data_IF_989106741253
#
_entry.id   IF_989106741253
#
_cell.length_a   1.000
_cell.length_b   1.000
_cell.length_c   1.000
_cell.angle_alpha   90.00
_cell.angle_beta   90.00
_cell.angle_gamma   90.00
#
_symmetry.space_group_name_H-M   'P 1'
#
loop_
_entity.id
_entity.type
_entity.pdbx_description
1 polymer ?
#
# COMPACT_ATOMS: atom_id res chain seq x y z
N UNK A 1 0.02 -7.99 2.85
CA UNK A 1 1.57 -8.20 2.27
C UNK A 1 1.01 -6.59 1.49
N UNK A 2 1.86 -5.69 1.93
CA UNK A 2 1.84 -4.39 1.56
C UNK A 2 2.96 -4.16 0.62
N UNK A 3 3.39 -3.71 -0.05
CA UNK A 3 4.55 -3.76 -1.20
C UNK A 3 4.90 -1.81 -1.12
N UNK A 4 5.72 -1.89 -1.37
CA UNK A 4 6.00 0.01 -1.63
C UNK A 4 7.19 0.03 -2.29
N UNK A 5 6.59 1.02 -3.48
CA UNK A 5 7.44 0.81 -4.31
C UNK A 5 7.69 1.82 -4.43
N UNK A 6 9.67 2.07 -4.39
CA UNK A 6 10.12 3.69 -4.29
C UNK A 6 10.48 4.04 -6.01
N UNK A 7 10.13 4.94 -6.04
CA UNK A 7 9.71 6.05 -7.58
C UNK A 7 11.43 6.57 -7.73
N UNK A 8 11.94 5.57 -8.23
CA UNK A 8 13.24 6.02 -8.95
C UNK A 8 13.47 5.50 -10.67
N UNK A 9 12.77 4.43 -11.20
CA UNK A 9 12.73 4.13 -12.46
C UNK A 9 11.59 4.01 -13.09
N UNK A 10 11.17 4.71 -13.98
CA UNK A 10 10.09 4.52 -15.23
C UNK A 10 10.68 3.24 -15.93
N UNK A 11 9.40 2.52 -15.43
CA UNK A 11 9.93 1.26 -16.19
C UNK A 11 8.89 1.43 -17.31
N UNK A 12 9.02 1.17 -18.77
CA UNK A 12 8.04 2.01 -19.81
C UNK A 12 8.26 0.38 -20.67
N UNK A 13 6.95 -0.44 -19.99
CA UNK A 13 6.29 -2.07 -20.43
C UNK A 13 6.18 -1.14 -21.86
N UNK A 14 6.83 -2.14 -22.75
CA UNK A 14 6.47 -2.32 -24.63
C UNK A 14 6.70 -3.94 -24.41
N UNK A 15 5.43 -4.65 -24.99
CA UNK A 15 5.15 -5.69 -25.43
C UNK A 15 5.34 -7.33 -24.93
N UNK A 16 4.22 -7.46 -24.40
CA UNK A 16 3.68 -8.85 -24.49
C UNK A 16 4.92 -9.59 -24.96
N UNK A 17 4.60 -11.30 -24.30
CA UNK A 17 4.87 -12.75 -24.60
C UNK A 17 3.82 -13.65 -23.69
N UNK A 18 3.09 -14.13 -24.50
CA UNK A 18 2.12 -15.36 -23.20
C UNK A 18 3.19 -16.17 -23.59
N UNK A 19 3.37 -16.68 -22.43
CA UNK A 19 3.62 -18.10 -22.05
C UNK A 19 2.50 -19.01 -21.18
N UNK A 20 2.20 -20.00 -22.53
CA UNK A 20 0.85 -20.95 -22.02
C UNK A 20 1.42 -21.85 -20.97
N UNK A 21 1.22 -22.02 -19.99
CA UNK A 21 1.56 -22.96 -18.93
C UNK A 21 0.88 -22.97 -17.68
N UNK A 22 0.09 -24.21 -17.36
CA UNK A 22 -1.00 -24.83 -16.68
C UNK A 22 -1.76 -24.50 -15.45
N UNK A 23 -2.90 -24.29 -15.73
CA UNK A 23 -3.81 -24.75 -14.32
C UNK A 23 -3.60 -24.26 -12.91
N UNK A 24 -4.11 -23.19 -12.28
CA UNK A 24 -5.08 -23.65 -11.13
C UNK A 24 -5.97 -22.35 -11.13
N UNK A 25 -7.15 -23.39 -11.30
CA UNK A 25 -8.61 -22.55 -11.28
C UNK A 25 -9.15 -21.83 -9.39
N UNK A 26 -8.38 -21.28 -8.79
CA UNK A 26 -8.71 -20.53 -7.62
C UNK A 26 -9.07 -19.59 -8.85
N UNK A 27 -10.55 -19.15 -7.85
CA UNK A 27 -11.11 -17.56 -8.28
C UNK A 27 -10.10 -16.35 -8.32
N UNK A 28 -8.90 -16.28 -9.02
CA UNK A 28 -8.05 -14.83 -9.26
C UNK A 28 -9.03 -13.64 -9.09
N UNK A 29 -9.37 -13.31 -7.32
CA UNK A 29 -10.05 -12.53 -7.25
C UNK A 29 -9.01 -11.44 -7.12
N UNK A 30 -9.24 -9.99 -8.67
CA UNK A 30 -8.06 -9.51 -8.91
C UNK A 30 -8.32 -8.60 -7.30
N UNK A 31 -7.39 -8.98 -6.87
CA UNK A 31 -6.56 -7.79 -5.89
C UNK A 31 -6.03 -6.51 -6.52
N UNK A 32 -7.30 -5.36 -6.06
CA UNK A 32 -7.12 -4.17 -5.60
C UNK A 32 -5.99 -3.50 -4.94
N UNK A 33 -4.86 -2.84 -5.43
CA UNK A 33 -4.09 -2.29 -4.35
C UNK A 33 -4.92 -0.56 -4.37
N UNK A 34 -4.43 -0.11 -2.96
CA UNK A 34 -5.02 1.13 -2.88
C UNK A 34 -4.10 2.05 -2.06
N UNK A 35 -3.98 3.20 -2.77
CA UNK A 35 -2.85 4.20 -2.18
C UNK A 35 -3.42 5.43 -1.72
N UNK A 36 -3.47 5.35 -0.58
CA UNK A 36 -3.33 6.64 0.49
C UNK A 36 -2.26 7.36 0.71
N UNK A 37 -2.41 8.81 0.97
CA UNK A 37 -1.64 9.76 1.72
C UNK A 37 -1.90 10.05 2.94
N UNK A 38 -0.80 10.28 3.42
CA UNK A 38 -0.65 10.66 4.95
C UNK A 38 -0.11 11.75 5.12
N UNK A 39 -0.19 12.51 6.03
CA UNK A 39 1.22 13.65 6.69
C UNK A 39 1.92 13.17 7.84
N UNK A 40 3.16 13.79 8.10
CA UNK A 40 3.67 13.37 8.85
C UNK A 40 4.38 14.49 9.60
N UNK A 41 4.22 14.92 10.96
CA UNK A 41 4.88 16.06 11.57
C UNK A 41 6.19 15.10 11.71
N UNK A 42 7.59 15.90 11.44
CA UNK A 42 8.98 15.55 11.46
C UNK A 42 9.41 15.23 13.07
N UNK A 43 9.17 16.78 14.04
CA UNK A 43 9.09 16.97 15.40
C UNK A 43 8.49 16.55 16.29
N UNK A 44 7.26 15.65 16.18
CA UNK A 44 6.25 14.70 17.15
C UNK A 44 5.86 13.97 16.93
N UNK A 45 6.46 13.01 15.96
CA UNK A 45 6.09 11.31 15.50
C UNK A 45 5.02 11.61 15.51
N UNK A 46 4.24 12.20 14.71
CA UNK A 46 2.16 12.18 14.85
C UNK A 46 2.16 12.21 13.60
N UNK A 47 1.09 10.95 12.99
CA UNK A 47 1.04 10.98 11.60
C UNK A 47 -0.40 11.27 11.74
N UNK A 48 -0.87 12.16 10.59
CA UNK A 48 -2.43 12.73 10.10
C UNK A 48 -2.48 11.93 9.17
N UNK A 49 -4.02 11.32 9.18
CA UNK A 49 -4.33 10.59 8.04
C UNK A 49 -5.22 11.61 7.07
N UNK A 50 -5.33 11.37 6.01
CA UNK A 50 -6.23 12.09 4.81
C UNK A 50 -7.51 11.91 4.99
N UNK A 51 -8.65 12.26 4.90
CA UNK A 51 -10.00 12.33 4.62
C UNK A 51 -9.92 10.58 4.46
N UNK A 52 -9.90 10.77 3.17
CA UNK A 52 -9.90 9.30 2.45
C UNK A 52 -8.98 8.03 3.43
N UNK A 53 -7.91 8.43 4.01
CA UNK A 53 -7.15 7.46 4.97
C UNK A 53 -7.78 7.58 6.22
N UNK A 54 -8.61 7.83 6.99
CA UNK A 54 -9.80 7.85 7.74
C UNK A 54 -10.77 6.76 7.03
N UNK A 55 -11.21 7.07 6.33
CA UNK A 55 -12.16 6.46 5.76
C UNK A 55 -11.90 4.69 6.11
N UNK A 56 -10.48 4.54 5.32
CA UNK A 56 -10.10 3.21 5.42
C UNK A 56 -9.83 2.72 6.80
N UNK A 57 -9.28 3.89 7.79
CA UNK A 57 -9.09 3.59 8.94
C UNK A 57 -10.29 2.90 9.66
N UNK A 58 -11.41 3.84 9.29
CA UNK A 58 -12.97 3.46 9.96
C UNK A 58 -12.88 2.00 9.39
N UNK A 59 -13.13 1.63 8.45
CA UNK A 59 -13.24 0.21 7.42
C UNK A 59 -12.40 -0.71 8.85
N UNK A 60 -11.52 -0.35 8.54
CA UNK A 60 -10.04 -1.39 8.91
C UNK A 60 -10.48 -1.46 10.67
N UNK A 61 -11.00 -0.80 11.28
CA UNK A 61 -11.08 -0.76 12.68
C UNK A 61 -9.97 0.03 13.43
N UNK A 62 -8.91 1.19 12.62
CA UNK A 62 -7.76 1.73 13.26
C UNK A 62 -6.42 0.74 13.31
N UNK A 63 -6.59 -0.02 12.49
CA UNK A 63 -5.32 -1.07 12.14
C UNK A 63 -4.49 -0.74 11.10
N UNK A 64 -5.19 0.20 10.14
CA UNK A 64 -4.38 1.39 9.36
C UNK A 64 -3.04 2.32 10.13
N UNK A 65 -3.61 2.89 11.38
CA UNK A 65 -2.95 3.80 11.54
C UNK A 65 -1.82 3.24 12.84
N UNK A 66 -2.68 1.96 13.54
CA UNK A 66 -1.78 1.03 13.95
C UNK A 66 0.11 0.36 13.29
N UNK A 67 -0.55 -0.11 12.65
CA UNK A 67 0.84 -0.58 11.13
C UNK A 67 1.41 0.47 10.46
N UNK A 68 0.94 2.04 10.49
CA UNK A 68 1.35 3.54 10.03
C UNK A 68 3.01 3.56 11.29
N UNK A 69 1.98 3.47 12.76
CA UNK A 69 2.72 3.47 13.83
C UNK A 69 3.94 2.45 13.55
N UNK A 70 3.85 1.52 13.94
CA UNK A 70 5.02 0.60 14.18
C UNK A 70 5.79 0.45 13.05
N UNK A 71 5.50 1.29 11.80
CA UNK A 71 6.18 1.73 10.79
C UNK A 71 7.42 2.64 10.82
N UNK A 72 6.73 4.17 11.65
CA UNK A 72 7.77 4.82 12.02
C UNK A 72 8.47 5.00 12.81
N UNK A 73 8.26 4.13 14.20
CA UNK A 73 8.98 3.76 15.39
C UNK A 73 9.89 3.04 15.36
N UNK A 74 9.86 2.10 13.81
CA UNK A 74 11.25 1.28 13.91
C UNK A 74 12.22 1.84 12.61
N UNK A 75 11.54 3.28 12.16
CA UNK A 75 12.66 3.88 11.17
C UNK A 75 13.28 5.14 11.67
N UNK A 76 12.89 5.99 12.41
CA UNK A 76 13.25 7.07 13.23
C UNK A 76 14.27 6.09 14.63
#
# INVERSE_FOLDING_TARGET
MAVILRTGSLFRLSKVVPVFGLRCASSLKVKKGLVVGVYSEEDKGTVDLTRSAETYNKISNGKLLEHIKLFVLNYL
#
